data_IF_233227050498
#
_entry.id   IF_233227050498
#
_cell.length_a   1.000
_cell.length_b   1.000
_cell.length_c   1.000
_cell.angle_alpha   90.00
_cell.angle_beta   90.00
_cell.angle_gamma   90.00
#
_symmetry.space_group_name_H-M   'P 1'
#
loop_
_entity.id
_entity.type
_entity.pdbx_description
1 polymer ?
#
# COMPACT_ATOMS: atom_id res chain seq x y z
N UNK A 1 -12.61 -8.50 -4.42
CA UNK A 1 -14.04 -8.35 -3.96
C UNK A 1 -13.99 -7.81 -2.80
N UNK A 2 -13.80 -6.44 -2.98
CA UNK A 2 -14.12 -5.99 -1.56
C UNK A 2 -15.90 -6.43 -0.58
N UNK A 3 -15.75 -7.14 0.30
CA UNK A 3 -16.99 -7.45 0.68
C UNK A 3 -17.60 -6.38 1.84
N UNK A 4 -18.19 -5.43 0.75
CA UNK A 4 -19.27 -4.74 1.56
C UNK A 4 -20.59 -4.85 2.20
N UNK A 5 -21.02 -4.52 3.10
CA UNK A 5 -22.15 -4.44 3.69
C UNK A 5 -22.73 -3.28 3.44
N UNK A 6 -23.22 -2.59 2.38
CA UNK A 6 -24.01 -1.21 1.83
C UNK A 6 -25.26 -1.22 2.64
N UNK A 7 -25.95 -1.95 3.51
CA UNK A 7 -27.19 -2.08 3.90
C UNK A 7 -26.94 -1.42 5.14
N UNK A 8 -26.25 -1.68 6.40
CA UNK A 8 -26.22 -1.22 7.66
C UNK A 8 -25.10 -0.36 7.43
N UNK A 9 -25.03 0.96 8.40
CA UNK A 9 -23.61 1.67 8.48
C UNK A 9 -22.86 1.25 9.63
N UNK A 10 -22.24 -0.15 8.85
CA UNK A 10 -21.23 -0.33 9.34
C UNK A 10 -20.09 -0.28 9.20
N UNK A 11 -18.76 0.12 9.91
CA UNK A 11 -17.12 -0.26 9.22
C UNK A 11 -17.23 -1.18 8.47
N UNK A 12 -16.71 -1.29 6.94
CA UNK A 12 -15.87 -2.38 6.67
C UNK A 12 -15.49 -3.26 7.42
N UNK A 13 -15.71 -4.84 7.62
CA UNK A 13 -14.65 -5.83 8.25
C UNK A 13 -13.37 -5.78 7.55
N UNK A 14 -12.97 -5.73 6.42
CA UNK A 14 -11.93 -5.68 5.49
C UNK A 14 -11.97 -4.92 4.20
N UNK A 15 -10.69 -4.72 4.03
CA UNK A 15 -10.71 -4.02 2.74
C UNK A 15 -9.34 -3.39 2.15
N UNK A 16 -9.53 -3.34 0.57
CA UNK A 16 -8.13 -2.47 0.14
C UNK A 16 -8.51 -1.78 -0.61
N UNK A 17 -7.44 -0.47 -0.44
CA UNK A 17 -7.85 0.81 -1.06
C UNK A 17 -6.57 0.97 -1.54
N UNK A 18 -6.55 1.15 -3.12
CA UNK A 18 -5.41 1.77 -4.09
C UNK A 18 -5.52 2.82 -4.55
N UNK A 19 -4.65 3.67 -4.47
CA UNK A 19 -4.49 5.53 -4.88
C UNK A 19 -3.57 5.73 -5.31
N UNK A 20 -3.39 5.94 -7.03
CA UNK A 20 -2.46 6.06 -7.67
C UNK A 20 -2.24 7.54 -7.87
N UNK A 21 -1.25 8.42 -7.40
CA UNK A 21 -0.83 9.64 -8.03
C UNK A 21 0.64 9.68 -9.12
N UNK A 22 -0.06 10.55 -10.25
CA UNK A 22 0.87 10.63 -10.95
C UNK A 22 1.49 12.07 -11.40
N UNK A 23 2.75 12.30 -11.99
CA UNK A 23 3.13 14.09 -11.71
C UNK A 23 3.19 14.32 -10.47
N UNK A 24 3.61 13.47 -9.65
CA UNK A 24 4.12 14.25 -8.21
C UNK A 24 4.67 14.81 -7.92
N UNK A 25 5.94 15.07 -9.05
CA UNK A 25 7.09 16.36 -9.15
C UNK A 25 6.25 17.69 -9.11
N UNK A 26 5.31 17.55 -10.13
CA UNK A 26 4.40 18.81 -10.71
C UNK A 26 3.67 19.07 -9.49
N UNK A 27 2.80 18.06 -8.45
CA UNK A 27 1.79 18.42 -7.88
C UNK A 27 2.69 18.62 -6.05
N UNK A 28 3.54 18.14 -5.63
CA UNK A 28 4.67 17.94 -4.61
C UNK A 28 5.44 18.18 -4.24
N UNK A 29 6.00 18.87 -5.05
CA UNK A 29 7.35 19.28 -6.00
C UNK A 29 8.25 18.39 -5.36
N UNK A 30 8.34 16.88 -4.92
CA UNK A 30 8.55 15.57 -4.65
C UNK A 30 9.00 14.80 -5.59
N UNK A 31 10.24 14.10 -5.77
CA UNK A 31 10.21 12.76 -6.51
C UNK A 31 9.21 11.95 -6.14
N UNK A 32 8.58 10.46 -7.12
CA UNK A 32 7.63 9.88 -6.76
C UNK A 32 8.59 9.18 -5.12
N UNK A 33 9.78 8.98 -4.89
CA UNK A 33 10.05 8.12 -4.18
C UNK A 33 10.11 9.18 -3.05
N UNK A 34 10.67 10.13 -3.01
CA UNK A 34 11.06 11.64 -1.62
C UNK A 34 9.25 11.43 -1.28
N UNK A 35 7.92 11.34 -1.43
CA UNK A 35 6.82 11.49 -1.68
C UNK A 35 6.27 10.22 -0.57
N UNK A 36 6.74 9.23 -1.24
CA UNK A 36 6.68 7.95 -0.72
C UNK A 36 7.51 7.69 0.76
N UNK A 37 8.47 8.12 0.72
CA UNK A 37 9.78 7.84 1.94
C UNK A 37 9.29 9.34 3.13
N UNK A 38 8.73 9.78 2.60
CA UNK A 38 7.82 11.04 3.51
C UNK A 38 6.75 10.66 3.90
N UNK A 39 6.02 10.01 3.34
CA UNK A 39 4.55 9.48 3.91
C UNK A 39 4.82 8.32 5.00
N UNK A 40 6.25 7.73 5.12
CA UNK A 40 6.17 6.43 5.51
C UNK A 40 6.83 6.88 6.90
N UNK A 41 8.16 7.78 6.80
CA UNK A 41 8.40 8.62 7.87
C UNK A 41 7.41 9.59 8.94
N UNK A 42 6.27 9.92 8.42
CA UNK A 42 5.47 10.42 8.81
C UNK A 42 4.70 9.78 9.40
N UNK A 43 3.84 8.28 9.30
CA UNK A 43 3.24 7.34 9.41
C UNK A 43 4.00 6.48 10.75
N UNK A 44 5.49 6.53 10.61
CA UNK A 44 6.15 5.77 11.70
C UNK A 44 6.03 6.50 12.90
N UNK A 45 6.04 7.61 13.04
CA UNK A 45 5.74 8.42 14.32
C UNK A 45 4.77 8.61 14.89
N UNK A 46 3.45 8.26 14.11
CA UNK A 46 2.04 8.90 14.20
C UNK A 46 1.79 7.42 15.01
N UNK A 47 1.77 6.33 14.43
CA UNK A 47 1.11 4.99 14.69
C UNK A 47 2.19 4.06 15.37
N UNK A 48 1.93 2.57 15.80
CA UNK A 48 2.70 1.76 16.23
C UNK A 48 2.84 0.82 14.76
N UNK A 49 4.21 1.09 14.99
CA UNK A 49 4.69 -0.13 13.64
C UNK A 49 5.10 -1.52 14.10
N UNK A 50 4.72 -2.84 13.23
CA UNK A 50 5.04 -3.93 13.55
C UNK A 50 5.92 -4.71 12.62
N UNK A 51 5.91 -4.21 11.63
CA UNK A 51 6.88 -4.70 10.24
C UNK A 51 7.07 -3.18 9.56
N UNK A 52 8.03 -3.58 8.87
CA UNK A 52 8.91 -2.80 7.20
C UNK A 52 9.26 -3.71 6.55
N UNK A 53 9.24 -3.68 5.25
CA UNK A 53 10.46 -4.25 4.68
C UNK A 53 11.33 -3.38 3.66
N UNK A 54 12.15 -3.90 2.98
CA UNK A 54 13.45 -3.06 2.60
C UNK A 54 12.93 -3.22 1.15
N UNK A 55 13.41 -1.89 0.25
CA UNK A 55 12.93 -1.74 -1.17
C UNK A 55 13.36 -2.81 -2.03
N UNK A 56 12.53 -3.33 -2.21
CA UNK A 56 12.29 -4.51 -3.11
C UNK A 56 11.76 -3.88 -4.92
N UNK A 57 12.87 -3.91 -5.41
CA UNK A 57 12.61 -3.64 -7.64
C UNK A 57 11.47 -4.93 -7.62
N UNK A 58 10.43 -4.00 -8.50
CA UNK A 58 9.44 -5.02 -9.31
C UNK A 58 9.35 -4.66 -11.08
N UNK A 59 10.08 -4.88 -11.17
CA UNK A 59 10.10 -4.19 -12.48
C UNK A 59 10.03 -2.51 -12.94
N UNK A 60 9.39 -2.11 -13.72
CA UNK A 60 8.78 -0.72 -13.60
C UNK A 60 8.65 0.06 -12.18
N UNK A 61 8.45 -0.69 -10.97
CA UNK A 61 8.11 0.27 -9.74
C UNK A 61 8.93 -0.07 -8.87
N UNK A 62 9.51 0.05 -7.70
CA UNK A 62 10.35 0.08 -6.31
C UNK A 62 9.31 0.23 -5.29
N UNK A 63 9.14 -1.07 -4.48
CA UNK A 63 8.16 -1.17 -3.43
C UNK A 63 9.01 -1.42 -1.99
N UNK A 64 8.07 -0.76 -1.14
CA UNK A 64 8.37 -0.75 0.27
C UNK A 64 6.93 -1.13 1.20
N UNK A 65 7.08 -1.45 2.34
CA UNK A 65 6.04 -2.01 2.94
C UNK A 65 5.99 -1.56 4.68
N UNK A 66 4.74 -1.09 5.41
CA UNK A 66 4.71 -1.07 6.73
C UNK A 66 3.45 -1.46 7.35
N UNK A 67 3.93 -2.31 8.29
CA UNK A 67 2.33 -2.99 9.18
C UNK A 67 2.33 -2.34 10.01
N UNK A 68 1.32 -1.56 10.95
CA UNK A 68 0.72 -0.80 11.71
C UNK A 68 -0.64 -1.26 12.51
N UNK A 69 -0.38 -0.75 14.03
CA UNK A 69 -1.58 -1.18 14.54
C UNK A 69 -2.19 1.02 14.54
N UNK A 70 -3.31 1.00 14.36
CA UNK A 70 -4.08 1.80 14.32
C UNK A 70 -5.40 1.98 15.33
N UNK A 71 -5.16 2.79 16.11
CA UNK A 71 -6.52 2.05 17.16
C UNK A 71 -7.12 0.86 17.15
N UNK A 72 -8.00 0.15 16.45
CA UNK A 72 -8.83 -0.88 16.55
C UNK A 72 -8.27 -1.96 15.18
N UNK A 73 -7.24 -1.15 14.40
CA UNK A 73 -7.42 -1.81 13.18
C UNK A 73 -5.58 -2.32 13.09
N UNK A 74 -5.46 -3.47 12.24
CA UNK A 74 -4.31 -3.66 11.97
C UNK A 74 -4.45 -3.33 10.35
N UNK A 75 -2.91 -2.95 10.09
CA UNK A 75 -3.39 -2.27 8.93
C UNK A 75 -1.81 -2.73 8.03
N UNK A 76 -1.91 -2.66 7.00
CA UNK A 76 -0.87 -3.17 5.56
C UNK A 76 -0.30 -2.42 4.67
N UNK A 77 0.30 -1.56 4.79
CA UNK A 77 0.52 -0.25 3.53
C UNK A 77 1.62 -1.12 2.52
N UNK A 78 1.14 -1.20 1.32
CA UNK A 78 2.32 -1.41 0.39
C UNK A 78 2.29 -0.31 -0.74
N UNK A 79 3.82 0.06 -0.91
CA UNK A 79 3.93 1.72 -0.91
C UNK A 79 4.98 1.30 -2.47
N UNK A 80 4.98 2.26 -3.20
CA UNK A 80 5.12 1.83 -4.64
C UNK A 80 5.48 3.59 -5.40
N UNK A 81 6.99 3.49 -5.80
CA UNK A 81 7.17 4.81 -6.95
C UNK A 81 7.81 3.95 -8.37
N UNK A 82 7.51 4.68 -9.39
CA UNK A 82 8.55 4.39 -10.25
C UNK A 82 9.53 4.36 -10.58
N UNK A 83 10.19 3.34 -11.08
CA UNK A 83 11.24 3.72 -11.37
C UNK A 83 11.95 4.38 -12.62
N UNK A 84 13.09 4.33 -13.03
CA UNK A 84 13.20 4.90 -14.29
C UNK A 84 12.95 6.05 -15.08
N UNK A 85 12.93 7.47 -14.01
CA UNK A 85 12.14 8.66 -14.44
C UNK A 85 10.95 8.71 -14.27
N UNK A 86 9.97 7.00 -13.95
CA UNK A 86 8.41 7.16 -14.37
C UNK A 86 8.44 8.27 -12.99
N UNK A 87 7.63 9.27 -12.80
CA UNK A 87 6.62 9.73 -11.87
C UNK A 87 5.35 9.51 -11.50
N UNK A 88 5.26 8.19 -10.93
CA UNK A 88 4.25 7.71 -10.33
C UNK A 88 4.72 7.71 -8.75
N UNK A 89 3.65 7.68 -8.14
CA UNK A 89 3.67 6.95 -6.58
C UNK A 89 2.06 6.04 -6.71
N UNK A 90 2.43 5.18 -6.04
CA UNK A 90 0.98 4.37 -5.39
C UNK A 90 1.08 4.00 -4.11
N UNK A 91 -0.11 4.08 -3.33
CA UNK A 91 -0.38 3.71 -1.99
C UNK A 91 -1.79 2.63 -2.20
N UNK A 92 -0.93 1.23 -1.29
CA UNK A 92 -2.37 0.20 -1.63
C UNK A 92 -2.36 0.14 0.35
N UNK A 93 -3.40 0.59 0.60
CA UNK A 93 -3.52 -0.22 2.10
C UNK A 93 -4.68 -1.15 2.00
N UNK A 94 -4.16 -1.97 2.63
CA UNK A 94 -4.95 -3.58 2.77
C UNK A 94 -5.28 -3.36 4.51
N UNK A 95 -6.45 -3.61 5.47
CA UNK A 95 -6.81 -3.97 5.99
C UNK A 95 -7.62 -4.29 7.04
N UNK A 96 -7.81 -4.50 8.73
CA UNK A 96 -8.95 -5.12 9.39
C UNK A 96 -8.99 -4.83 10.56
N UNK A 97 -10.04 -5.43 11.58
CA UNK A 97 -10.19 -5.17 12.77
C UNK A 97 -8.88 -5.99 13.66
N UNK A 98 -8.20 -5.78 14.18
CA UNK A 98 -6.91 -7.03 14.60
C UNK A 98 -7.38 -8.04 15.35
N UNK A 99 -8.72 -8.24 15.82
CA UNK A 99 -9.20 -9.91 15.97
C UNK A 99 -9.47 -10.11 14.78
N UNK A 100 -9.17 -9.51 13.50
CA UNK A 100 -10.09 -10.63 12.60
C UNK A 100 -8.59 -10.48 11.37
N UNK A 101 -7.48 -10.39 12.02
CA UNK A 101 -6.44 -9.75 10.92
C UNK A 101 -5.37 -11.52 10.89
N UNK A 102 -5.61 -12.60 11.59
CA UNK A 102 -4.94 -13.38 11.71
C UNK A 102 -6.28 -13.94 10.35
N UNK A 103 -7.59 -14.05 10.39
CA UNK A 103 -8.27 -14.59 9.36
C UNK A 103 -8.23 -13.97 7.79
N UNK A 104 -7.31 -12.82 7.68
CA UNK A 104 -7.39 -12.17 6.40
C UNK A 104 -5.96 -11.72 6.03
N UNK A 105 -4.81 -12.33 7.00
CA UNK A 105 -3.62 -12.01 6.71
C UNK A 105 -2.87 -12.95 5.28
N UNK A 106 -3.25 -13.88 5.62
CA UNK A 106 -2.99 -14.40 4.15
C UNK A 106 -3.69 -14.54 2.76
N UNK A 107 -4.83 -13.69 2.52
CA UNK A 107 -5.11 -12.56 1.32
C UNK A 107 -4.45 -11.53 1.61
N UNK A 108 -4.29 -10.84 2.50
CA UNK A 108 -3.23 -9.53 2.61
C UNK A 108 -1.95 -9.60 2.01
N UNK A 109 -1.27 -10.85 2.19
CA UNK A 109 0.09 -11.16 1.59
C UNK A 109 0.42 -11.42 0.17
N UNK A 110 -0.86 -12.55 -0.26
CA UNK A 110 -0.68 -12.25 -1.44
C UNK A 110 -1.87 -11.09 -2.65
N UNK A 111 -1.76 -10.58 -1.95
CA UNK A 111 -2.60 -8.93 -2.78
C UNK A 111 -1.33 -7.98 -2.21
N UNK A 112 -0.24 -8.24 -1.18
CA UNK A 112 0.52 -7.21 -1.20
C UNK A 112 2.28 -7.96 -2.09
N UNK A 113 2.19 -9.43 -2.54
CA UNK A 113 3.07 -9.24 -4.06
C UNK A 113 2.05 -9.07 -5.10
N UNK A 114 1.40 -8.44 -5.20
CA UNK A 114 0.76 -7.91 -6.33
C UNK A 114 1.49 -6.61 -7.50
N UNK A 115 2.32 -7.13 -8.69
CA UNK A 115 2.94 -6.63 -9.46
C UNK A 115 2.22 -5.95 -10.42
N UNK A 116 2.53 -4.40 -9.99
CA UNK A 116 1.08 -3.50 -10.52
C UNK A 116 1.05 -3.41 -11.67
N UNK A 117 2.28 -3.77 -12.48
CA UNK A 117 2.25 -4.25 -13.81
C UNK A 117 2.97 -5.27 -14.56
N UNK A 118 2.10 -6.10 -14.61
CA UNK A 118 2.65 -7.98 -15.59
C UNK A 118 3.64 -7.13 -16.87
N UNK A 119 5.07 -7.22 -16.37
CA UNK A 119 5.61 -6.64 -17.39
C UNK A 119 5.56 -8.28 -18.71
N UNK A 120 5.47 -9.59 -18.17
CA UNK A 120 5.34 -10.61 -19.36
C UNK A 120 4.17 -10.25 -20.08
N UNK A 121 3.20 -9.64 -19.88
CA UNK A 121 1.65 -9.40 -20.75
C UNK A 121 2.22 -8.49 -22.02
N UNK A 122 3.41 -7.70 -22.02
CA UNK A 122 4.43 -6.95 -22.85
C UNK A 122 5.46 -7.60 -23.87
N UNK A 123 5.63 -8.87 -23.22
CA UNK A 123 6.67 -9.86 -24.07
C UNK A 123 5.70 -9.77 -25.51
N UNK A 124 5.77 -9.71 -26.43
CA UNK A 124 5.38 -10.57 -27.86
C UNK A 124 6.27 -11.48 -28.37
#
# INVERSE_FOLDING_TARGET
MSREDTTGNHPYTTGVRIQTFVGVKQGAGKTAKEFILDFVGTKKKEVKVLKTCDETSQGLFTRVCLETEEGPYHILYSLFWGSNGMDVAVVSIAGTSKNLWDNYVSTFDKMSTFELIDMNRFQK
#
